data_IF_223817507292
#
_entry.id   IF_223817507292
#
_cell.length_a   1.000
_cell.length_b   1.000
_cell.length_c   1.000
_cell.angle_alpha   90.00
_cell.angle_beta   90.00
_cell.angle_gamma   90.00
#
_symmetry.space_group_name_H-M   'P 1'
#
loop_
_entity.id
_entity.type
_entity.pdbx_description
1 polymer ?
#
# COMPACT_ATOMS: atom_id res chain seq x y z
N UNK A 1 10.01 -6.16 28.07
CA UNK A 1 9.14 -4.95 27.80
C UNK A 1 8.40 -5.23 26.01
N UNK A 2 7.98 -6.22 25.67
CA UNK A 2 7.63 -5.95 24.12
C UNK A 2 6.05 -6.38 23.94
N UNK A 3 5.04 -6.83 25.42
CA UNK A 3 4.08 -7.00 25.12
C UNK A 3 2.43 -5.97 25.21
N UNK A 4 3.01 -4.78 25.26
CA UNK A 4 2.10 -3.36 25.23
C UNK A 4 1.63 -3.21 23.79
N UNK A 5 2.60 -3.44 22.85
CA UNK A 5 1.81 -3.14 21.06
C UNK A 5 0.79 -3.83 20.83
N UNK A 6 0.77 -5.19 20.93
CA UNK A 6 0.28 -6.30 20.21
C UNK A 6 -1.29 -6.09 21.14
N UNK A 7 -1.88 -5.41 22.10
CA UNK A 7 -2.99 -5.44 22.94
C UNK A 7 -3.72 -3.94 22.20
N UNK A 8 -2.92 -2.92 21.31
CA UNK A 8 -3.87 -1.98 20.82
C UNK A 8 -4.41 -2.29 18.97
N UNK A 9 -4.19 -3.22 18.87
CA UNK A 9 -4.89 -4.45 18.03
C UNK A 9 -6.17 -4.42 17.83
N UNK A 10 -6.61 -4.87 19.19
CA UNK A 10 -7.68 -5.85 19.69
C UNK A 10 -9.10 -4.25 19.63
N UNK A 11 -9.03 -3.34 19.58
CA UNK A 11 -10.05 -2.49 20.37
C UNK A 11 -10.73 -1.33 19.24
N UNK A 12 -10.30 -2.31 17.74
CA UNK A 12 -11.28 -1.94 16.45
C UNK A 12 -12.66 -2.67 16.59
N UNK A 13 -14.16 -1.63 17.36
CA UNK A 13 -14.88 -1.67 17.16
C UNK A 13 -15.63 -2.38 15.35
N UNK A 14 -15.52 -3.75 15.28
CA UNK A 14 -16.60 -3.82 14.30
C UNK A 14 -17.75 -3.35 14.43
N UNK A 15 -18.09 -2.37 13.30
CA UNK A 15 -19.36 -1.73 13.32
C UNK A 15 -20.08 -3.16 12.49
N UNK A 16 -20.98 -3.71 13.00
CA UNK A 16 -21.73 -4.86 12.22
C UNK A 16 -22.05 -3.52 11.17
N UNK A 17 -22.40 -4.04 9.84
CA UNK A 17 -22.69 -3.48 8.72
C UNK A 17 -24.42 -3.18 8.95
N UNK A 18 -25.26 -2.26 9.55
CA UNK A 18 -26.57 -2.42 9.85
C UNK A 18 -27.46 -2.77 8.06
N UNK A 19 -27.95 -3.90 8.63
CA UNK A 19 -28.09 -4.95 7.25
C UNK A 19 -29.60 -3.57 6.87
N UNK A 20 -29.50 -2.63 5.75
CA UNK A 20 -30.00 -2.09 4.87
C UNK A 20 -31.23 -2.65 4.36
N UNK A 21 -32.26 -3.07 4.50
CA UNK A 21 -33.44 -3.97 4.27
C UNK A 21 -33.84 -3.31 2.71
N UNK A 22 -33.42 -5.04 1.71
CA UNK A 22 -34.02 -4.85 0.67
C UNK A 22 -34.18 -3.55 -0.34
N UNK A 23 -32.69 -3.71 -1.58
CA UNK A 23 -32.76 -3.77 -2.53
C UNK A 23 -32.51 -4.48 -3.71
N UNK A 24 -33.09 -5.12 -4.87
CA UNK A 24 -33.33 -6.30 -5.12
C UNK A 24 -32.83 -5.37 -6.36
N UNK A 25 -31.36 -6.40 -6.79
CA UNK A 25 -30.63 -6.11 -8.15
C UNK A 25 -29.43 -5.39 -8.23
N UNK A 26 -29.34 -4.79 -6.91
CA UNK A 26 -27.69 -4.08 -6.89
C UNK A 26 -26.53 -5.31 -7.04
N UNK A 27 -25.95 -5.86 -7.05
CA UNK A 27 -24.96 -6.92 -7.35
C UNK A 27 -24.03 -5.77 -6.19
N UNK A 28 -23.13 -6.55 -5.21
CA UNK A 28 -22.38 -5.95 -4.82
C UNK A 28 -21.29 -6.46 -5.46
N UNK A 29 -20.67 -5.56 -5.54
CA UNK A 29 -19.19 -6.06 -6.08
C UNK A 29 -18.65 -5.56 -4.97
N UNK A 30 -18.19 -7.44 -4.18
CA UNK A 30 -17.26 -7.39 -3.53
C UNK A 30 -15.66 -7.16 -4.02
N UNK A 31 -15.34 -5.85 -3.81
CA UNK A 31 -13.83 -5.61 -3.67
C UNK A 31 -13.05 -6.51 -3.43
N UNK A 32 -12.01 -6.69 -4.17
CA UNK A 32 -11.07 -8.02 -3.77
C UNK A 32 -10.06 -7.09 -2.74
N UNK A 33 -10.66 -8.10 -1.75
CA UNK A 33 -9.10 -7.54 -0.44
C UNK A 33 -7.77 -7.33 -1.00
N UNK A 34 -7.34 -6.60 -0.77
CA UNK A 34 -5.92 -6.37 -1.47
C UNK A 34 -4.85 -7.18 -0.54
N UNK A 35 -4.47 -7.98 -1.40
CA UNK A 35 -3.48 -8.68 -0.37
C UNK A 35 -2.37 -8.01 0.36
N UNK A 36 -2.02 -8.33 1.94
CA UNK A 36 -1.15 -7.75 2.60
C UNK A 36 0.14 -7.61 1.75
N UNK A 37 0.72 -8.61 0.89
CA UNK A 37 1.62 -7.98 0.38
C UNK A 37 1.44 -6.74 -1.25
N UNK A 38 0.75 -6.39 -1.60
CA UNK A 38 0.09 -5.34 -2.24
C UNK A 38 0.16 -4.09 -1.44
N UNK A 39 -0.45 -4.41 -0.40
CA UNK A 39 -0.56 -2.97 0.33
C UNK A 39 0.88 -2.64 1.08
N UNK A 40 2.03 -3.83 1.33
CA UNK A 40 3.25 -3.42 1.20
C UNK A 40 3.89 -2.86 0.75
N UNK A 41 3.58 -3.64 -0.69
CA UNK A 41 4.75 -2.77 -2.02
C UNK A 41 4.48 -1.60 -2.33
N UNK A 42 2.75 -1.28 -2.15
CA UNK A 42 2.14 0.46 -2.11
C UNK A 42 3.13 1.41 -1.14
N UNK A 43 2.96 0.98 0.01
CA UNK A 43 3.86 1.76 1.49
C UNK A 43 5.09 1.61 1.13
N UNK A 44 6.32 0.68 0.63
CA UNK A 44 7.30 0.74 0.27
C UNK A 44 7.60 1.80 -1.49
N UNK A 45 6.75 1.84 -2.20
CA UNK A 45 6.75 2.38 -3.35
C UNK A 45 6.92 4.04 -2.91
N UNK A 46 5.90 4.23 -1.99
CA UNK A 46 5.39 5.33 -1.53
C UNK A 46 6.80 5.72 -0.41
N UNK A 47 6.91 5.15 0.18
CA UNK A 47 8.15 5.67 0.89
C UNK A 47 9.38 6.05 -0.03
N UNK A 48 10.27 4.74 -1.14
CA UNK A 48 11.47 5.24 -2.03
C UNK A 48 10.39 6.53 -2.92
N UNK A 49 9.51 6.64 -3.46
CA UNK A 49 9.17 7.52 -3.53
C UNK A 49 9.61 9.29 -3.18
N UNK A 50 9.04 9.05 -2.02
CA UNK A 50 9.66 9.98 -1.10
C UNK A 50 11.18 10.85 -1.14
N UNK A 51 11.86 9.91 -0.93
CA UNK A 51 13.46 9.56 -0.63
C UNK A 51 13.55 10.14 -2.33
N UNK A 52 13.80 9.36 -3.46
CA UNK A 52 14.38 9.62 -4.50
C UNK A 52 13.64 10.74 -5.36
N UNK A 53 12.68 11.48 -4.78
CA UNK A 53 12.43 12.99 -5.02
C UNK A 53 12.75 14.17 -4.07
N UNK A 54 13.21 13.61 -2.65
CA UNK A 54 14.18 14.49 -1.97
C UNK A 54 15.69 14.38 -2.19
N UNK A 55 16.11 13.48 -2.70
CA UNK A 55 17.61 13.46 -3.67
C UNK A 55 17.32 14.22 -4.83
N UNK A 56 16.53 14.34 -5.85
CA UNK A 56 16.43 14.87 -6.65
C UNK A 56 16.07 16.77 -6.51
N UNK A 57 15.67 16.93 -5.35
CA UNK A 57 15.49 18.43 -4.74
C UNK A 57 16.52 18.40 -4.22
N UNK A 58 18.00 17.88 -3.52
CA UNK A 58 18.89 17.99 -3.22
C UNK A 58 19.78 18.32 -4.17
N UNK A 59 19.37 18.12 -5.21
CA UNK A 59 20.21 17.91 -6.51
C UNK A 59 21.35 16.79 -6.64
N UNK A 60 21.08 15.63 -5.87
CA UNK A 60 21.83 14.75 -5.57
C UNK A 60 22.14 13.87 -7.00
N UNK A 61 21.03 13.59 -7.65
CA UNK A 61 20.57 12.86 -9.12
C UNK A 61 19.64 13.92 -9.69
N UNK A 62 19.40 13.75 -11.22
CA UNK A 62 19.45 14.59 -11.95
C UNK A 62 17.31 14.18 -11.79
N UNK A 63 16.41 15.14 -12.78
CA UNK A 63 15.10 14.87 -12.75
C UNK A 63 14.87 13.75 -13.21
N UNK A 64 15.58 13.45 -14.09
CA UNK A 64 15.29 12.42 -14.69
C UNK A 64 15.62 11.47 -14.46
N UNK A 65 16.80 11.23 -13.96
CA UNK A 65 17.93 10.06 -13.28
C UNK A 65 16.78 9.68 -12.30
N UNK A 66 15.57 10.43 -11.48
CA UNK A 66 14.42 10.31 -10.68
C UNK A 66 13.94 9.48 -10.85
N UNK A 67 13.14 9.73 -12.33
CA UNK A 67 12.43 9.28 -12.51
C UNK A 67 12.55 8.03 -13.29
N UNK A 68 13.52 7.52 -13.90
CA UNK A 68 13.99 6.29 -14.52
C UNK A 68 14.53 5.47 -13.38
N UNK A 69 14.58 6.10 -11.87
CA UNK A 69 15.55 5.43 -10.85
C UNK A 69 13.72 4.57 -10.30
N UNK A 70 12.88 5.64 -9.94
CA UNK A 70 11.31 4.78 -9.69
C UNK A 70 10.72 4.16 -10.34
N UNK A 71 10.85 4.19 -11.60
CA UNK A 71 10.72 3.38 -12.24
C UNK A 71 11.32 1.83 -12.78
N UNK A 72 12.30 1.68 -12.52
CA UNK A 72 13.08 0.81 -12.44
C UNK A 72 12.60 -0.19 -10.91
N UNK A 73 12.44 0.42 -9.75
CA UNK A 73 12.09 -0.15 -8.29
C UNK A 73 10.69 -0.66 -8.69
N UNK A 74 9.56 0.18 -9.40
CA UNK A 74 8.40 0.01 -9.38
C UNK A 74 8.59 -1.65 -10.02
N UNK A 75 9.30 -1.94 -10.85
CA UNK A 75 9.30 -3.32 -11.93
C UNK A 75 9.81 -4.07 -11.10
N UNK A 76 10.97 -3.93 -10.20
CA UNK A 76 11.87 -4.73 -9.32
C UNK A 76 10.86 -5.41 -8.33
N UNK A 77 10.24 -4.37 -7.52
CA UNK A 77 9.35 -4.51 -6.64
C UNK A 77 8.13 -6.01 -6.99
N UNK A 78 7.78 -5.19 -8.11
CA UNK A 78 6.22 -6.15 -8.72
C UNK A 78 7.03 -7.73 -9.27
N UNK A 79 8.44 -7.68 -9.86
CA UNK A 79 8.75 -8.58 -10.03
C UNK A 79 9.09 -9.54 -8.39
N UNK A 80 9.48 -9.27 -7.30
CA UNK A 80 9.78 -9.94 -6.43
C UNK A 80 8.40 -10.26 -5.61
N UNK A 81 7.32 -9.37 -5.84
CA UNK A 81 5.31 -10.05 -5.17
C UNK A 81 5.70 -10.75 -6.54
N UNK A 82 5.93 -10.85 -7.49
CA UNK A 82 4.99 -11.98 -8.73
C UNK A 82 5.67 -13.32 -8.26
N UNK A 83 7.29 -13.70 -8.20
CA UNK A 83 7.87 -14.66 -8.28
C UNK A 83 7.55 -16.02 -7.07
N UNK A 84 6.71 -15.91 -6.22
CA UNK A 84 5.99 -17.06 -5.62
C UNK A 84 5.28 -17.31 -6.03
#
# INVERSE_FOLDING_TARGET
MADDLVDGFRRLRVVPPRPTAGIPGRRVAFAPVPSEQAVWGEELMTFLRAEVRAAARRGVISTADSEQLLARLGLVIDQALTSR
#
